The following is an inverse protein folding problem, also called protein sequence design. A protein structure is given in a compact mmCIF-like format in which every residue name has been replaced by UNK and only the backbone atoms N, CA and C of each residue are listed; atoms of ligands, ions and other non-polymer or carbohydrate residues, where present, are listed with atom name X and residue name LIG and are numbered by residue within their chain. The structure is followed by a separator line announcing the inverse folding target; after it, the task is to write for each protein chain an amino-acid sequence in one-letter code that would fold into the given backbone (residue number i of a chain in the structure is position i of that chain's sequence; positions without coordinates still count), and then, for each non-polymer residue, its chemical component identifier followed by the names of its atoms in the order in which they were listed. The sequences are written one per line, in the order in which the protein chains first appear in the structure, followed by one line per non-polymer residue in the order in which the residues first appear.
data_IF_536807168807
#
_entry.id   IF_536807168807
#
_cell.length_a   1.000
_cell.length_b   1.000
_cell.length_c   1.000
_cell.angle_alpha   90.00
_cell.angle_beta   90.00
_cell.angle_gamma   90.00
#
_symmetry.space_group_name_H-M   'P 1'
#
loop_
_entity.id
_entity.type
_entity.pdbx_description
1 polymer ?
#
# COMPACT_ATOMS: atom_id res chain seq x y z
N UNK A 1 -12.63 -30.50 37.54
CA UNK A 1 -11.96 -29.27 37.79
C UNK A 1 -11.10 -30.03 36.16
N UNK A 2 -11.65 -29.59 35.16
CA UNK A 2 -10.82 -30.18 33.94
C UNK A 2 -10.64 -28.55 33.07
N UNK A 3 -9.48 -28.18 32.60
CA UNK A 3 -8.83 -27.08 32.00
C UNK A 3 -8.73 -27.70 30.61
N UNK A 4 -9.74 -27.23 29.70
CA UNK A 4 -9.55 -26.80 28.77
C UNK A 4 -9.03 -26.12 28.06
N UNK A 5 -7.45 -26.57 28.03
CA UNK A 5 -6.65 -25.73 27.23
C UNK A 5 -6.91 -25.38 25.65
N UNK A 6 -7.46 -24.42 25.61
CA UNK A 6 -7.67 -24.10 24.28
C UNK A 6 -6.61 -23.99 22.94
N UNK A 7 -6.03 -25.28 22.54
CA UNK A 7 -5.12 -25.39 22.00
C UNK A 7 -5.69 -25.35 20.48
N UNK A 8 -5.48 -24.51 19.86
CA UNK A 8 -5.44 -24.24 18.48
C UNK A 8 -3.97 -25.32 18.01
N UNK A 9 -4.82 -26.30 16.90
CA UNK A 9 -3.70 -27.16 16.51
C UNK A 9 -2.58 -26.00 15.81
N UNK A 10 -1.15 -26.58 15.89
CA UNK A 10 0.04 -25.74 15.38
C UNK A 10 -0.03 -25.00 13.87
N UNK A 11 -0.81 -26.33 13.19
CA UNK A 11 -1.16 -25.91 12.22
C UNK A 11 -1.94 -25.23 11.32
N UNK A 12 -3.19 -24.30 11.97
CA UNK A 12 -3.47 -23.04 11.39
C UNK A 12 -3.07 -22.23 11.75
N UNK A 13 -1.61 -21.58 12.40
CA UNK A 13 -1.28 -20.77 12.49
C UNK A 13 -0.14 -20.88 10.87
N UNK A 14 0.92 -22.13 10.86
CA UNK A 14 1.20 -22.24 9.40
C UNK A 14 -0.05 -21.76 8.25
N UNK A 15 -1.28 -22.70 8.53
CA UNK A 15 -2.29 -22.26 7.16
C UNK A 15 -2.45 -20.77 7.01
N UNK A 16 -2.51 -19.80 7.97
CA UNK A 16 -3.29 -18.33 7.79
C UNK A 16 -1.90 -18.11 7.52
N UNK A 17 -0.03 -18.07 7.87
CA UNK A 17 1.00 -18.08 7.32
C UNK A 17 1.17 -18.00 5.79
N UNK A 18 0.87 -18.61 5.53
CA UNK A 18 0.71 -19.72 3.94
C UNK A 18 -0.58 -18.62 3.32
N UNK A 19 -1.75 -18.25 3.56
CA UNK A 19 -2.67 -17.95 2.78
C UNK A 19 -2.09 -16.29 3.12
N UNK A 20 -1.69 -16.16 3.90
CA UNK A 20 -1.12 -14.66 3.75
C UNK A 20 -0.17 -14.51 2.80
N UNK A 21 0.64 -15.18 2.63
CA UNK A 21 1.86 -14.92 1.52
C UNK A 21 1.42 -15.22 0.21
N UNK A 22 0.44 -16.38 0.22
CA UNK A 22 0.01 -16.44 -1.16
C UNK A 22 -1.18 -15.46 -1.80
N UNK A 23 -1.86 -14.85 -0.58
CA UNK A 23 -2.67 -13.62 -1.04
C UNK A 23 -1.74 -12.33 -1.23
N UNK A 24 -0.48 -12.49 -0.68
CA UNK A 24 0.48 -11.10 -1.17
C UNK A 24 1.04 -11.42 -2.26
N UNK A 25 0.82 -12.77 -2.95
CA UNK A 25 1.78 -13.24 -3.93
C UNK A 25 0.92 -12.62 -5.22
N UNK A 26 -0.38 -13.05 -5.32
CA UNK A 26 -1.85 -12.93 -5.63
C UNK A 26 -1.80 -11.53 -6.40
N UNK A 27 -2.23 -10.92 -4.87
CA UNK A 27 -1.78 -9.42 -4.98
C UNK A 27 -1.27 -8.08 -5.78
N UNK A 28 0.77 -9.10 -5.67
CA UNK A 28 1.43 -8.37 -6.69
C UNK A 28 1.57 -8.94 -7.73
N UNK A 29 1.13 -9.80 -8.04
CA UNK A 29 0.79 -10.29 -9.61
C UNK A 29 -0.30 -9.45 -10.19
N UNK A 30 -1.37 -9.03 -9.42
CA UNK A 30 -2.59 -8.29 -10.19
C UNK A 30 -1.86 -7.13 -9.97
N UNK A 31 -0.92 -6.66 -9.19
CA UNK A 31 -0.51 -5.07 -8.99
C UNK A 31 0.60 -5.41 -10.23
N UNK A 32 1.08 -6.04 -10.77
CA UNK A 32 2.04 -6.17 -11.80
C UNK A 32 1.21 -5.93 -13.41
N UNK A 33 0.15 -7.18 -13.26
CA UNK A 33 -1.06 -6.92 -14.37
C UNK A 33 -1.67 -5.27 -14.66
N UNK A 34 -1.53 -5.07 -13.61
CA UNK A 34 -2.45 -3.38 -13.82
C UNK A 34 -1.29 -2.20 -13.58
N UNK A 35 0.26 -2.34 -12.93
CA UNK A 35 1.20 -1.58 -13.69
C UNK A 35 1.43 -1.29 -15.34
N UNK A 36 1.37 -2.79 -15.82
CA UNK A 36 0.94 -2.59 -17.04
C UNK A 36 0.48 -1.60 -17.95
N UNK A 37 -0.06 -1.55 -17.19
CA UNK A 37 -1.68 -0.64 -18.42
C UNK A 37 -1.60 0.72 -18.07
N UNK A 38 -0.25 1.52 -17.25
CA UNK A 38 -0.51 2.93 -17.59
C UNK A 38 0.73 3.67 -17.51
N UNK A 39 1.28 3.59 -18.63
CA UNK A 39 2.77 4.91 -18.68
C UNK A 39 2.25 5.72 -17.87
N UNK A 40 2.35 6.37 -16.64
CA UNK A 40 2.08 7.58 -16.24
C UNK A 40 1.20 8.01 -14.75
N UNK A 41 1.58 6.68 -14.05
CA UNK A 41 1.25 6.75 -12.42
C UNK A 41 1.72 7.19 -11.40
N UNK A 42 3.07 7.59 -11.99
CA UNK A 42 3.94 8.25 -11.10
C UNK A 42 4.27 7.52 -9.95
N UNK A 43 4.49 7.94 -8.61
CA UNK A 43 4.41 7.37 -7.40
C UNK A 43 3.37 7.19 -6.59
N UNK A 44 1.92 6.96 -7.49
CA UNK A 44 0.81 6.53 -6.82
C UNK A 44 0.56 5.17 -7.09
N UNK A 45 1.27 4.57 -8.65
CA UNK A 45 1.51 3.03 -8.83
C UNK A 45 2.16 1.57 -8.25
N UNK A 46 3.41 2.59 -7.68
CA UNK A 46 3.80 1.21 -6.72
C UNK A 46 3.79 1.13 -5.48
N UNK A 47 2.37 2.66 -4.73
CA UNK A 47 2.01 2.21 -3.85
C UNK A 47 0.55 1.52 -3.60
N UNK A 48 0.26 1.63 -4.78
CA UNK A 48 -1.09 0.86 -4.99
C UNK A 48 -0.93 -0.32 -5.28
N UNK A 49 0.32 -0.31 -5.77
CA UNK A 49 1.16 -2.42 -5.73
C UNK A 49 1.33 -3.19 -4.66
N UNK A 50 1.85 -1.80 -3.47
CA UNK A 50 1.90 -2.72 -1.85
C UNK A 50 0.06 -2.52 -0.90
N UNK A 51 0.06 -1.77 -1.13
CA UNK A 51 -1.14 -1.18 -0.54
C UNK A 51 -2.85 -1.87 -0.93
N UNK A 52 -2.82 -1.75 -1.91
CA UNK A 52 -4.05 -1.94 -3.05
C UNK A 52 -5.04 -1.14 -2.58
N UNK A 53 -6.09 -1.52 -2.32
CA UNK A 53 -7.17 -0.39 -1.70
C UNK A 53 -7.07 -0.08 -0.05
N UNK A 54 -6.42 -0.62 0.26
CA UNK A 54 -6.30 -0.57 1.63
C UNK A 54 -6.17 0.89 1.89
N UNK A 55 -6.59 1.16 3.84
CA UNK A 55 -6.01 2.61 3.90
C UNK A 55 -4.33 2.72 4.34
N UNK A 56 -3.54 3.83 4.34
CA UNK A 56 -2.22 3.74 4.84
C UNK A 56 -2.28 5.08 4.92
N UNK A 57 -0.74 4.92 5.65
CA UNK A 57 -0.08 6.08 6.10
C UNK A 57 1.25 6.73 5.25
N UNK A 58 1.53 8.14 5.35
CA UNK A 58 2.84 8.27 4.83
C UNK A 58 3.98 7.43 5.53
N UNK A 59 3.81 7.35 6.83
CA UNK A 59 4.99 6.73 7.69
C UNK A 59 4.60 5.45 7.47
N UNK A 60 3.90 4.61 7.61
CA UNK A 60 4.08 3.31 6.75
C UNK A 60 4.27 2.72 5.25
N UNK A 61 3.80 3.66 4.87
CA UNK A 61 4.71 3.12 3.49
C UNK A 61 6.50 3.69 3.23
N UNK A 62 6.96 4.54 4.68
CA UNK A 62 8.17 4.77 4.57
C UNK A 62 8.80 3.49 4.98
N UNK A 63 7.98 3.08 6.46
CA UNK A 63 8.57 1.72 7.01
C UNK A 63 8.60 0.47 5.56
N UNK A 64 7.60 0.57 5.40
CA UNK A 64 7.60 -0.52 4.19
C UNK A 64 8.81 -0.89 2.98
N UNK A 65 9.05 0.86 2.72
CA UNK A 65 10.46 1.61 1.81
C UNK A 65 11.77 0.76 2.10
N UNK A 66 11.98 1.14 3.76
CA UNK A 66 12.97 0.62 4.13
C UNK A 66 13.16 -0.35 4.36
N UNK A 67 12.55 -1.27 4.29
CA UNK A 67 12.95 -3.29 4.28
C UNK A 67 13.22 -3.59 3.26
N UNK A 68 12.91 -3.29 1.95
CA UNK A 68 13.22 -3.75 0.81
C UNK A 68 13.71 -2.43 -0.35
N UNK A 69 14.81 -3.35 -0.98
CA UNK A 69 15.12 -2.78 -2.37
C UNK A 69 14.56 -3.10 -3.15
N UNK A 70 13.19 -2.30 -3.44
CA UNK A 70 12.19 -2.99 -4.65
C UNK A 70 11.77 -1.81 -5.66
N UNK A 71 10.30 -1.73 -6.35
CA UNK A 71 9.46 -0.76 -6.99
C UNK A 71 9.29 0.44 -5.97
N UNK A 72 8.49 0.34 -5.32
CA UNK A 72 8.39 1.65 -4.34
C UNK A 72 9.12 2.07 -3.68
N UNK A 73 10.71 1.81 -3.01
CA UNK A 73 11.59 2.52 -2.72
C UNK A 73 12.08 3.13 -4.00
N UNK A 74 12.44 2.26 -5.01
CA UNK A 74 12.91 3.06 -6.34
C UNK A 74 11.99 4.82 -6.68
N UNK A 75 10.24 4.19 -7.01
CA UNK A 75 9.59 5.35 -7.25
C UNK A 75 9.80 6.04 -5.97
N UNK A 76 9.83 6.31 -4.73
CA UNK A 76 9.67 7.07 -3.84
C UNK A 76 10.91 7.90 -3.57
N UNK A 77 12.29 7.51 -4.27
CA UNK A 77 13.29 8.28 -4.88
C UNK A 77 13.24 8.82 -5.66
N UNK A 78 12.53 8.48 -6.87
CA UNK A 78 12.45 9.49 -7.84
C UNK A 78 11.86 10.49 -7.86
N UNK A 79 10.57 10.12 -7.29
CA UNK A 79 8.88 11.05 -7.00
C UNK A 79 10.16 12.32 -5.81
N UNK A 80 10.41 12.03 -5.04
CA UNK A 80 10.59 12.72 -3.64
C UNK A 80 11.99 13.48 -4.06
N UNK A 81 11.67 14.79 -3.42
CA UNK A 81 12.95 15.56 -2.96
C UNK A 81 13.70 14.94 -1.83
N UNK A 82 12.91 14.44 -1.21
CA UNK A 82 13.52 14.02 0.43
C UNK A 82 12.56 12.34 0.45
N UNK A 83 13.50 11.26 1.14
CA UNK A 83 12.93 10.49 1.11
C UNK A 83 12.31 9.79 2.77
N UNK A 84 11.18 11.09 2.94
CA UNK A 84 10.67 10.78 4.23
C UNK A 84 9.08 10.98 4.73
N UNK A 85 8.65 10.07 5.46
CA UNK A 85 7.15 10.37 5.81
C UNK A 85 6.58 11.82 4.95
N UNK A 86 6.87 12.95 5.64
CA UNK A 86 6.89 14.49 5.45
C UNK A 86 7.00 14.57 3.86
N UNK A 87 7.99 14.06 3.67
CA UNK A 87 8.02 14.70 1.93
C UNK A 87 7.17 13.90 1.16
N UNK A 88 6.57 12.31 1.14
CA UNK A 88 5.73 11.65 0.75
C UNK A 88 3.96 12.47 1.47
N UNK A 89 3.55 12.52 2.36
CA UNK A 89 2.71 13.16 2.76
C UNK A 89 1.95 14.86 1.94
N UNK A 90 3.18 15.54 1.99
CA UNK A 90 3.27 16.84 0.68
C UNK A 90 3.01 16.34 -0.46
N UNK A 91 3.60 15.45 -1.35
CA UNK A 91 3.35 14.36 -2.56
C UNK A 91 2.21 14.11 -2.69
N UNK A 92 1.35 13.41 -1.72
CA UNK A 92 0.00 13.04 -1.80
C UNK A 92 -0.88 14.20 -1.77
N UNK A 93 -0.66 15.27 -1.09
CA UNK A 93 -1.72 16.44 -0.99
C UNK A 93 -1.22 17.07 -2.20
N UNK A 94 -0.38 17.08 -3.31
CA UNK A 94 -0.56 17.67 -4.42
C UNK A 94 -1.20 16.67 -5.26
N UNK A 95 -1.35 15.60 -5.17
CA UNK A 95 -1.85 14.56 -5.94
C UNK A 95 -3.41 14.11 -5.60
N UNK A 96 -3.55 15.10 -4.64
CA UNK A 96 -5.26 14.63 -4.15
C UNK A 96 -6.13 14.91 -5.00
N UNK A 97 -7.46 14.16 -5.22
CA UNK A 97 -7.82 14.37 -6.21
C UNK A 97 -7.92 14.26 -7.80
N UNK A 98 -6.41 14.31 -8.34
CA UNK A 98 -6.21 14.41 -9.85
C UNK A 98 -5.80 13.17 -10.04
N UNK A 99 -6.35 12.79 -11.24
CA UNK A 99 -5.78 11.49 -11.95
C UNK A 99 -4.22 11.38 -12.17
N UNK A 100 -3.85 10.12 -11.78
CA UNK A 100 -2.39 10.08 -12.13
C UNK A 100 -2.48 8.41 -12.31
N UNK A 101 -1.74 8.33 -14.00
CA UNK A 101 -2.24 7.19 -14.55
C UNK A 101 -3.24 6.14 -14.40
N UNK A 102 -4.45 6.69 -14.13
CA UNK A 102 -6.14 6.18 -14.21
C UNK A 102 -6.33 5.51 -12.18
N UNK A 103 -5.70 6.11 -11.26
CA UNK A 103 -5.55 5.99 -9.96
C UNK A 103 -5.45 7.72 -9.51
N UNK A 104 -6.26 7.71 -8.12
CA UNK A 104 -6.41 8.95 -7.58
C UNK A 104 -5.85 8.63 -5.94
N UNK A 105 -5.49 9.63 -5.36
CA UNK A 105 -5.44 9.53 -4.05
C UNK A 105 -6.72 10.23 -3.42
N UNK A 106 -7.10 10.13 -1.99
CA UNK A 106 -7.96 10.44 -1.44
C UNK A 106 -7.53 10.99 0.15
N UNK A 107 -7.78 11.46 0.86
CA UNK A 107 -7.49 12.09 1.81
C UNK A 107 -8.97 11.36 3.09
N UNK A 108 -8.54 10.51 3.66
CA UNK A 108 -9.70 9.40 4.44
C UNK A 108 -9.84 10.33 5.78
N UNK A 109 -9.30 10.75 6.10
CA UNK A 109 -9.06 11.08 7.52
C UNK A 109 -7.67 11.56 8.21
N UNK A 110 -7.63 11.51 9.69
CA UNK A 110 -6.15 11.96 10.04
C UNK A 110 -6.16 10.99 11.32
N UNK A 111 -5.20 10.34 11.89
CA UNK A 111 -4.75 10.29 13.45
C UNK A 111 -3.41 10.32 13.98
N UNK A 112 -3.48 9.53 14.97
CA UNK A 112 -1.86 10.33 15.74
C UNK A 112 -0.61 9.65 14.71
N UNK A 113 -0.81 8.86 14.12
CA UNK A 113 0.03 8.44 13.14
C UNK A 113 0.24 9.62 11.64
N UNK A 114 -0.49 10.29 11.73
CA UNK A 114 -0.72 11.04 10.67
C UNK A 114 -1.33 10.89 9.75
N UNK A 115 -1.78 11.58 8.54
CA UNK A 115 -2.80 11.94 7.09
C UNK A 115 -2.74 10.42 6.76
N UNK A 116 -4.22 9.78 6.58
CA UNK A 116 -5.14 8.53 6.30
C UNK A 116 -4.94 8.87 4.84
N UNK A 117 -4.55 8.04 4.00
CA UNK A 117 -4.97 8.17 2.46
C UNK A 117 -5.41 6.80 1.97
N UNK A 118 -6.60 6.76 0.62
CA UNK A 118 -6.69 5.51 -0.01
C UNK A 118 -6.32 6.17 -1.30
N UNK A 119 -5.91 4.85 -2.17
CA UNK A 119 -5.93 5.00 -3.51
C UNK A 119 -7.05 4.00 -4.62
N UNK A 120 -8.06 4.87 -5.11
CA UNK A 120 -8.96 4.33 -5.78
C UNK A 120 -8.63 4.31 -7.65
N UNK A 121 -9.08 3.68 -7.99
CA UNK A 121 -9.19 4.18 -9.28
C UNK A 121 -10.15 4.90 -9.84
N UNK A 122 -9.68 5.32 -11.09
CA UNK A 122 -10.75 7.04 -11.43
C UNK A 122 -11.75 6.16 -12.14
N UNK A 123 -11.88 5.14 -12.53
CA UNK A 123 -13.06 4.20 -12.98
C UNK A 123 -13.95 3.56 -11.80
N UNK A 124 -14.24 3.85 -10.29
CA UNK A 124 -14.69 3.70 -9.23
C UNK A 124 -15.37 4.92 -9.01
N UNK A 125 -15.41 6.16 -9.24
CA UNK A 125 -15.90 7.47 -9.13
C UNK A 125 -17.19 7.64 -9.56
N UNK A 126 -18.27 6.61 -9.77
CA UNK A 126 -19.38 6.83 -10.28
C UNK A 126 -20.05 6.40 -9.54
#
# INVERSE_FOLDING_TARGET
MSADANTFPPDILAVVERLTEEMRGLRRDFAMHTATATPGGGILAPIAAEFGSNLFTASEVMRRAEGHVGPLRAALAANLRSLSARGLGRALGRLQGKPCGGLTVSRIGEESAGVIWKICRVDDAA
#
